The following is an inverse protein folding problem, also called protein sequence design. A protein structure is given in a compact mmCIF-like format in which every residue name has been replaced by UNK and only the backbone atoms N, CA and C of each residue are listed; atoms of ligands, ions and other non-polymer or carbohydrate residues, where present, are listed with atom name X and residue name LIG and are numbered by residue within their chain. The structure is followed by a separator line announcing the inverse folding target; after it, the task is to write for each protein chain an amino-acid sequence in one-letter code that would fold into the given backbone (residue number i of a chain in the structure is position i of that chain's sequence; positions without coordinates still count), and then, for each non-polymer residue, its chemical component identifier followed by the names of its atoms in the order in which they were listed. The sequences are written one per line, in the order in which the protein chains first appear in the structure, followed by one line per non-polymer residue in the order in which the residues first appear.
data_IF_388546257135
#
_entry.id   IF_388546257135
#
_cell.length_a   1.000
_cell.length_b   1.000
_cell.length_c   1.000
_cell.angle_alpha   90.00
_cell.angle_beta   90.00
_cell.angle_gamma   90.00
#
_symmetry.space_group_name_H-M   'P 1'
#
loop_
_entity.id
_entity.type
_entity.pdbx_description
1 polymer ?
#
# COMPACT_ATOMS: atom_id res chain seq x y z
N UNK A 1 38.59 -8.82 -30.61
CA UNK A 1 37.24 -8.93 -30.39
C UNK A 1 36.97 -9.16 -29.07
N UNK A 2 36.16 -7.82 -29.08
CA UNK A 2 35.49 -7.60 -28.07
C UNK A 2 34.54 -8.31 -27.44
N UNK A 3 34.62 -8.97 -26.29
CA UNK A 3 32.99 -9.74 -25.77
C UNK A 3 31.96 -8.78 -25.20
N UNK A 4 31.31 -8.58 -25.97
CA UNK A 4 30.00 -7.83 -25.16
C UNK A 4 29.48 -8.74 -24.00
N UNK A 5 28.94 -8.25 -23.15
CA UNK A 5 28.43 -8.63 -21.67
C UNK A 5 27.11 -8.72 -22.03
N UNK A 6 26.27 -10.06 -22.37
CA UNK A 6 25.17 -10.38 -22.45
C UNK A 6 24.25 -9.75 -21.00
N UNK A 7 23.80 -8.66 -21.05
CA UNK A 7 22.84 -8.73 -19.98
C UNK A 7 21.72 -9.59 -20.05
N UNK A 8 22.07 -10.74 -19.00
CA UNK A 8 20.89 -11.41 -18.46
C UNK A 8 19.66 -10.72 -18.03
N UNK A 9 19.02 -10.46 -18.51
CA UNK A 9 17.66 -10.17 -17.62
C UNK A 9 17.06 -10.78 -16.55
N UNK A 10 17.50 -10.22 -15.43
CA UNK A 10 17.39 -10.72 -13.92
C UNK A 10 15.90 -10.65 -13.55
N UNK A 11 15.14 -12.44 -13.73
CA UNK A 11 13.90 -12.48 -13.51
C UNK A 11 13.28 -11.23 -11.84
N UNK A 12 12.78 -11.10 -12.14
CA UNK A 12 12.22 -10.36 -10.92
C UNK A 12 11.43 -10.77 -10.31
N UNK A 13 11.43 -10.84 -8.51
CA UNK A 13 11.09 -12.31 -7.42
C UNK A 13 10.09 -11.33 -7.00
N UNK A 14 9.15 -11.76 -6.63
CA UNK A 14 8.26 -10.80 -5.08
C UNK A 14 7.76 -12.10 -4.36
N UNK A 15 7.55 -11.94 -2.93
CA UNK A 15 7.20 -12.19 -1.81
C UNK A 15 6.14 -11.45 -1.20
N UNK A 16 4.67 -11.74 -0.93
CA UNK A 16 4.05 -10.68 -0.91
C UNK A 16 2.46 -11.69 0.12
N UNK A 17 2.65 -10.61 1.64
CA UNK A 17 1.79 -11.82 2.75
C UNK A 17 0.76 -10.40 3.56
N UNK A 18 -0.22 -10.80 2.79
CA UNK A 18 -1.63 -9.34 2.94
C UNK A 18 -1.78 -9.94 4.32
N UNK A 19 -1.70 -11.02 5.55
CA UNK A 19 -1.75 -11.67 6.86
C UNK A 19 -3.22 -11.61 6.75
N UNK A 20 -4.12 -11.30 5.81
CA UNK A 20 -5.40 -12.29 6.36
C UNK A 20 -6.06 -13.25 6.36
N UNK A 21 -5.43 -13.87 7.71
CA UNK A 21 -5.94 -14.90 8.08
C UNK A 21 -5.07 -16.19 7.43
N UNK A 22 -3.99 -16.02 6.88
CA UNK A 22 -2.98 -16.80 6.12
C UNK A 22 -1.69 -16.43 6.39
N UNK A 23 -0.45 -17.77 6.24
CA UNK A 23 0.26 -17.53 6.49
C UNK A 23 1.09 -17.59 5.05
N UNK A 24 -0.15 -17.84 3.90
CA UNK A 24 0.91 -17.93 2.30
C UNK A 24 1.28 -16.43 1.88
N UNK A 25 2.39 -16.72 1.35
CA UNK A 25 2.42 -15.97 0.25
C UNK A 25 1.45 -15.85 -0.55
N UNK A 26 1.46 -14.52 -1.64
CA UNK A 26 0.76 -14.82 -2.68
C UNK A 26 1.22 -15.43 -4.08
N UNK A 27 2.19 -15.77 -4.38
CA UNK A 27 3.09 -16.37 -4.98
C UNK A 27 3.25 -18.04 -4.95
N UNK A 28 2.66 -18.22 -3.54
CA UNK A 28 2.94 -19.64 -2.95
C UNK A 28 4.32 -20.06 -2.56
N UNK A 29 5.38 -19.30 -2.73
CA UNK A 29 6.94 -19.75 -2.89
C UNK A 29 7.55 -19.44 -1.65
N UNK A 30 6.99 -18.65 -0.86
CA UNK A 30 7.70 -17.88 0.25
C UNK A 30 6.73 -17.91 1.66
N UNK A 31 6.04 -18.95 1.79
CA UNK A 31 5.03 -19.45 2.85
C UNK A 31 5.61 -19.17 4.29
N UNK A 32 5.25 -18.84 5.21
CA UNK A 32 5.98 -18.27 6.65
C UNK A 32 4.80 -19.49 7.27
N UNK A 33 5.28 -18.74 8.84
CA UNK A 33 4.46 -19.57 10.02
C UNK A 33 4.69 -18.30 10.83
N UNK A 34 3.29 -18.39 11.60
CA UNK A 34 3.72 -17.72 13.49
C UNK A 34 4.15 -18.04 14.04
N UNK A 35 5.09 -17.67 15.14
CA UNK A 35 5.93 -17.48 16.27
C UNK A 35 5.89 -17.15 17.21
N UNK A 36 5.79 -18.10 18.26
CA UNK A 36 5.52 -17.99 19.56
C UNK A 36 4.27 -17.20 19.95
N UNK A 37 2.85 -17.87 19.05
CA UNK A 37 1.63 -17.46 19.55
C UNK A 37 1.00 -15.59 18.78
N UNK A 38 2.09 -15.54 17.68
CA UNK A 38 1.68 -14.35 17.09
C UNK A 38 0.12 -15.03 16.21
N UNK A 39 -0.69 -13.67 16.49
CA UNK A 39 -2.15 -13.87 15.51
C UNK A 39 -2.03 -12.95 14.43
N UNK A 40 -3.31 -13.02 14.20
CA UNK A 40 -3.57 -11.94 13.81
C UNK A 40 -5.17 -11.33 14.05
N UNK A 41 -5.21 -9.70 13.42
CA UNK A 41 -6.42 -8.85 13.93
C UNK A 41 -7.40 -9.14 13.82
N UNK A 42 -8.59 -8.83 14.53
CA UNK A 42 -10.09 -9.05 14.64
C UNK A 42 -10.57 -7.88 13.69
N UNK A 43 -11.28 -8.23 12.81
CA UNK A 43 -12.23 -7.11 12.09
C UNK A 43 -12.71 -6.91 12.69
N UNK A 44 -12.54 -5.35 12.72
CA UNK A 44 -13.07 -4.70 13.73
C UNK A 44 -13.98 -3.35 12.88
N UNK A 45 -15.07 -3.37 12.66
CA UNK A 45 -15.64 -2.01 11.81
C UNK A 45 -15.38 -1.00 12.57
N UNK A 46 -14.96 -0.37 13.68
CA UNK A 46 -14.38 0.53 14.46
C UNK A 46 -13.48 1.10 14.52
N UNK A 47 -12.34 0.31 14.05
CA UNK A 47 -11.23 1.09 13.90
C UNK A 47 -11.26 1.54 12.37
N UNK A 48 -10.74 2.57 12.14
CA UNK A 48 -10.47 2.81 10.66
C UNK A 48 -9.24 1.95 10.04
N UNK A 49 -9.06 2.17 9.26
CA UNK A 49 -8.44 1.39 8.29
C UNK A 49 -8.23 -0.32 8.48
N UNK A 50 -9.34 -0.43 9.38
CA UNK A 50 -9.35 -2.24 9.41
C UNK A 50 -11.08 -2.69 9.10
N UNK A 51 -11.29 -2.13 8.47
CA UNK A 51 -13.07 -1.96 7.79
C UNK A 51 -13.53 -3.65 7.46
N UNK A 52 -12.16 -4.28 6.87
CA UNK A 52 -12.26 -5.04 6.03
C UNK A 52 -10.56 -5.71 6.15
N UNK A 53 -10.23 -7.34 5.87
CA UNK A 53 -9.09 -7.56 5.70
C UNK A 53 -8.88 -8.31 7.09
N UNK A 54 -7.51 -8.53 7.63
CA UNK A 54 -6.58 -8.77 8.73
C UNK A 54 -5.40 -8.51 8.83
N UNK A 55 -4.57 -7.61 9.96
CA UNK A 55 -2.89 -7.42 10.08
C UNK A 55 -2.50 -8.46 10.85
N UNK A 56 -1.48 -8.79 10.86
CA UNK A 56 -0.43 -9.62 11.23
C UNK A 56 -0.20 -8.77 12.76
N UNK A 57 -0.35 -9.51 14.10
CA UNK A 57 -0.13 -8.86 15.17
C UNK A 57 0.63 -9.55 16.01
N UNK A 58 1.70 -9.17 16.47
CA UNK A 58 2.57 -9.56 17.06
C UNK A 58 3.39 -8.57 18.77
N UNK A 59 3.49 -9.43 19.47
CA UNK A 59 3.56 -8.69 20.74
C UNK A 59 5.12 -9.15 20.99
N UNK A 60 5.80 -8.03 21.66
CA UNK A 60 7.32 -7.98 21.65
C UNK A 60 7.66 -8.58 23.30
N UNK A 61 6.67 -8.91 24.12
CA UNK A 61 6.92 -9.11 25.18
C UNK A 61 6.58 -10.43 25.09
N UNK A 62 6.67 -10.99 24.24
CA UNK A 62 6.28 -12.40 24.01
C UNK A 62 7.40 -13.21 23.06
N UNK A 63 8.02 -12.50 22.12
CA UNK A 63 9.17 -12.50 21.07
C UNK A 63 8.02 -13.38 20.10
N UNK A 64 6.80 -12.44 19.58
CA UNK A 64 6.17 -12.97 18.97
C UNK A 64 7.14 -12.37 17.19
N UNK A 65 6.64 -12.84 16.26
CA UNK A 65 7.15 -12.96 14.82
C UNK A 65 6.06 -14.13 14.11
N UNK A 66 6.83 -13.71 12.50
CA UNK A 66 6.56 -14.37 11.34
C UNK A 66 7.69 -14.87 10.76
N UNK A 67 7.96 -16.48 10.50
CA UNK A 67 9.10 -16.60 10.15
C UNK A 67 8.55 -17.26 8.38
N UNK A 68 9.68 -17.23 7.51
CA UNK A 68 9.43 -17.58 6.10
C UNK A 68 11.22 -18.06 6.51
N UNK A 69 10.92 -19.80 6.73
CA UNK A 69 12.49 -20.58 7.14
C UNK A 69 12.90 -20.67 5.44
N UNK A 70 12.36 -20.96 4.69
CA UNK A 70 12.85 -21.38 3.01
C UNK A 70 11.90 -20.80 2.15
N UNK A 71 11.66 -21.04 0.84
CA UNK A 71 13.34 -21.01 0.66
C UNK A 71 13.92 -19.24 1.20
N UNK A 72 15.73 -19.42 0.86
CA UNK A 72 16.17 -18.63 0.79
C UNK A 72 15.98 -17.44 -0.37
N UNK A 73 15.59 -15.79 -0.03
CA UNK A 73 15.00 -15.15 -1.24
C UNK A 73 16.09 -14.05 -0.92
N UNK A 74 17.08 -14.53 -2.11
CA UNK A 74 18.53 -13.75 -2.49
C UNK A 74 17.95 -12.21 -2.81
N UNK A 75 18.71 -11.13 -2.06
CA UNK A 75 19.01 -10.09 -1.71
C UNK A 75 20.26 -9.33 -2.09
N UNK A 76 21.20 -10.53 -2.55
CA UNK A 76 22.99 -9.97 -2.58
C UNK A 76 23.20 -9.43 -4.05
N UNK A 77 23.68 -8.05 -3.99
CA UNK A 77 24.13 -7.38 -4.93
C UNK A 77 23.11 -7.17 -5.99
N UNK A 78 21.64 -6.96 -5.77
CA UNK A 78 21.03 -7.07 -6.29
C UNK A 78 20.26 -5.42 -5.75
N UNK A 79 19.39 -4.82 -6.37
CA UNK A 79 18.30 -4.06 -6.46
C UNK A 79 16.77 -4.45 -5.33
N UNK A 80 16.57 -4.28 -4.93
CA UNK A 80 15.04 -4.83 -4.17
C UNK A 80 14.79 -3.40 -3.48
N UNK A 81 13.12 -3.79 -2.87
CA UNK A 81 12.22 -3.34 -2.27
C UNK A 81 11.45 -3.49 -0.91
N UNK A 82 11.54 -3.52 0.08
CA UNK A 82 10.72 -3.93 1.22
C UNK A 82 9.64 -2.76 1.58
N UNK A 83 8.50 -3.45 1.62
CA UNK A 83 7.21 -2.45 1.94
C UNK A 83 6.38 -3.21 2.69
N UNK A 84 5.84 -2.72 3.69
CA UNK A 84 4.16 -2.71 4.53
C UNK A 84 3.49 -1.71 4.94
N UNK A 85 2.61 -1.19 5.48
CA UNK A 85 1.83 -1.09 6.26
C UNK A 85 2.24 -1.36 8.13
N UNK A 86 2.45 -0.81 8.56
CA UNK A 86 2.58 -0.45 10.11
C UNK A 86 1.93 -0.05 11.35
N UNK A 87 1.50 -0.61 12.26
CA UNK A 87 0.79 0.47 13.53
C UNK A 87 1.66 0.02 14.64
N UNK A 88 2.51 1.27 14.99
CA UNK A 88 3.19 0.61 16.34
C UNK A 88 1.97 0.70 17.39
N UNK A 89 1.98 -0.13 18.80
CA UNK A 89 1.38 0.12 20.08
C UNK A 89 1.48 1.25 20.66
N UNK A 90 2.70 1.59 21.18
CA UNK A 90 3.24 2.26 21.75
C UNK A 90 5.39 2.71 21.55
N UNK A 91 5.42 3.84 21.99
CA UNK A 91 6.52 4.18 21.66
C UNK A 91 7.95 3.46 22.43
N UNK A 92 8.81 3.33 22.09
CA UNK A 92 9.96 2.68 22.23
C UNK A 92 11.33 3.19 22.58
N UNK A 93 12.29 3.35 23.09
CA UNK A 93 13.53 3.69 23.37
C UNK A 93 14.48 2.34 22.74
N UNK A 94 13.97 1.48 22.69
CA UNK A 94 14.43 0.39 21.94
C UNK A 94 14.03 0.05 20.26
N UNK A 95 14.73 -0.97 19.94
CA UNK A 95 14.85 -1.66 18.46
C UNK A 95 13.46 -2.11 18.01
N UNK A 96 12.54 -2.14 17.18
CA UNK A 96 11.24 -2.61 17.04
C UNK A 96 11.46 -3.45 15.56
N UNK A 97 11.82 -4.68 15.44
CA UNK A 97 12.09 -4.96 14.00
C UNK A 97 10.83 -5.51 13.37
N UNK A 98 10.63 -5.06 12.69
CA UNK A 98 9.45 -5.21 11.34
C UNK A 98 9.92 -6.20 10.59
N UNK A 99 11.02 -5.95 9.58
CA UNK A 99 11.69 -7.09 8.89
C UNK A 99 13.43 -7.22 9.05
N UNK A 100 13.62 -8.59 8.78
CA UNK A 100 14.94 -8.56 8.76
C UNK A 100 15.67 -10.53 7.93
N UNK A 101 16.79 -10.04 7.48
CA UNK A 101 17.14 -11.51 6.68
C UNK A 101 18.82 -11.24 7.30
N UNK A 102 19.06 -12.10 7.79
CA UNK A 102 20.84 -11.93 8.24
C UNK A 102 20.95 -13.30 8.40
N UNK A 103 22.60 -13.15 7.99
CA UNK A 103 23.75 -14.12 8.07
C UNK A 103 24.14 -14.52 8.94
N UNK A 104 25.34 -13.05 9.16
CA UNK A 104 25.82 -12.93 10.28
C UNK A 104 26.06 -11.49 11.04
N UNK A 105 26.07 -11.89 12.06
CA UNK A 105 25.40 -10.70 12.79
C UNK A 105 26.35 -9.48 13.49
N UNK A 106 27.28 -9.84 13.00
CA UNK A 106 28.62 -9.14 13.06
C UNK A 106 29.78 -8.78 12.32
N UNK A 107 29.30 -9.21 11.34
CA UNK A 107 29.84 -9.15 9.55
C UNK A 107 28.99 -7.88 8.92
N UNK A 108 30.19 -6.54 8.45
CA UNK A 108 29.23 -5.82 7.73
C UNK A 108 28.66 -6.07 6.55
N UNK A 109 27.52 -5.36 5.92
CA UNK A 109 26.70 -5.75 4.97
C UNK A 109 25.76 -7.25 4.87
N UNK A 110 26.09 -7.58 5.94
CA UNK A 110 25.34 -9.80 6.11
C UNK A 110 23.97 -9.39 6.74
N UNK A 111 23.58 -8.45 7.19
CA UNK A 111 22.13 -8.20 8.16
C UNK A 111 21.26 -7.42 7.64
N UNK A 112 20.16 -7.43 6.95
CA UNK A 112 19.52 -6.62 6.15
C UNK A 112 18.50 -6.38 7.62
N UNK A 113 18.29 -5.05 8.29
CA UNK A 113 17.10 -5.23 8.97
C UNK A 113 16.54 -3.95 8.91
N UNK A 114 15.16 -3.83 9.54
CA UNK A 114 14.15 -2.98 8.97
C UNK A 114 13.46 -2.54 10.26
N UNK A 115 13.86 -1.68 10.97
CA UNK A 115 13.18 -1.14 12.75
C UNK A 115 12.73 -0.18 12.63
N UNK A 116 11.54 -0.10 13.57
CA UNK A 116 11.70 1.44 14.02
C UNK A 116 12.52 1.56 15.11
N UNK A 117 13.26 2.68 15.44
CA UNK A 117 14.33 3.08 16.77
C UNK A 117 13.80 4.27 16.72
N UNK A 118 13.39 4.47 18.31
CA UNK A 118 13.29 5.91 18.90
C UNK A 118 12.11 6.68 18.16
N UNK A 119 11.27 5.90 17.43
CA UNK A 119 10.10 6.16 16.90
C UNK A 119 10.42 6.46 15.47
N UNK A 120 11.71 6.58 14.59
CA UNK A 120 12.01 6.88 13.49
C UNK A 120 12.12 5.30 13.02
N UNK A 121 11.78 5.27 11.37
CA UNK A 121 12.24 4.20 10.96
C UNK A 121 14.15 4.25 10.90
N UNK A 122 14.62 2.93 10.83
CA UNK A 122 15.48 2.84 10.96
C UNK A 122 16.26 1.67 9.97
N UNK A 123 17.46 1.04 9.03
CA UNK A 123 17.63 0.34 8.62
C UNK A 123 18.78 0.35 8.54
N UNK A 124 19.41 -0.97 8.24
CA UNK A 124 20.98 -1.34 7.91
C UNK A 124 20.83 -2.77 7.18
N UNK A 125 22.40 -2.49 6.53
CA UNK A 125 22.70 -3.91 6.40
C UNK A 125 23.99 -4.59 7.46
N UNK A 126 24.06 -4.00 8.90
CA UNK A 126 25.14 -3.93 9.41
C UNK A 126 26.24 -2.92 8.91
N UNK A 127 26.49 -2.47 9.69
CA UNK A 127 27.59 -0.86 9.52
C UNK A 127 27.53 0.12 8.54
N UNK A 128 25.79 -0.46 7.90
CA UNK A 128 25.96 0.31 6.21
C UNK A 128 24.71 0.92 6.81
N UNK A 129 24.02 2.07 8.19
CA UNK A 129 22.92 2.01 8.20
C UNK A 129 22.47 3.17 7.34
N UNK A 130 20.88 3.79 7.67
CA UNK A 130 20.20 4.92 7.27
C UNK A 130 19.29 5.00 8.07
N UNK A 131 18.97 6.31 8.57
CA UNK A 131 18.04 6.64 9.85
C UNK A 131 16.90 7.82 9.37
N UNK A 132 15.78 7.74 8.72
CA UNK A 132 14.39 8.14 9.38
C UNK A 132 14.32 9.50 9.41
N UNK A 133 13.82 10.46 9.22
CA UNK A 133 13.96 11.76 9.87
C UNK A 133 11.99 11.95 10.09
N UNK A 134 11.08 11.50 9.75
CA UNK A 134 9.86 11.74 10.11
C UNK A 134 9.81 11.00 11.55
N UNK A 135 9.04 11.15 12.25
CA UNK A 135 8.29 10.88 13.62
C UNK A 135 6.89 10.16 13.84
N UNK A 136 7.17 8.83 13.27
CA UNK A 136 6.46 7.84 13.56
C UNK A 136 5.37 7.93 15.12
N UNK A 137 3.82 8.53 14.88
CA UNK A 137 3.19 7.94 16.53
C UNK A 137 2.70 7.14 16.34
N UNK A 138 2.17 6.39 17.75
CA UNK A 138 1.79 5.46 18.22
C UNK A 138 0.13 5.52 17.41
N UNK A 139 -0.66 4.10 17.63
CA UNK A 139 -1.58 3.68 17.02
C UNK A 139 -2.00 4.57 16.08
N UNK A 140 -0.77 4.43 14.97
CA UNK A 140 -1.31 5.15 13.71
C UNK A 140 -0.63 4.45 12.48
N UNK A 141 -1.73 4.23 11.23
CA UNK A 141 -1.05 3.35 10.85
C UNK A 141 -0.22 3.96 9.59
N UNK A 142 1.11 3.40 9.11
CA UNK A 142 2.06 4.07 7.98
C UNK A 142 2.34 3.13 7.12
N UNK A 143 2.08 3.62 6.25
CA UNK A 143 3.12 2.62 4.84
C UNK A 143 4.18 3.09 5.31
N UNK A 144 5.07 2.03 5.11
CA UNK A 144 6.61 1.85 5.11
C UNK A 144 7.49 2.05 3.76
N UNK A 145 8.39 2.01 3.24
CA UNK A 145 8.71 1.78 2.11
C UNK A 145 10.69 1.80 2.08
N UNK A 146 11.50 0.21 2.31
CA UNK A 146 12.92 0.91 2.24
C UNK A 146 13.36 0.03 0.71
N UNK A 147 13.75 1.05 -0.20
CA UNK A 147 14.22 0.68 -1.41
C UNK A 147 16.06 0.37 -1.58
N UNK A 148 16.03 -0.34 -1.91
CA UNK A 148 18.19 -0.35 -2.55
C UNK A 148 17.95 -0.23 -3.89
N UNK A 149 18.55 0.76 -4.75
CA UNK A 149 19.11 0.77 -5.81
C UNK A 149 20.47 0.40 -6.49
N UNK A 150 21.13 -0.62 -6.97
CA UNK A 150 22.22 -1.50 -6.54
C UNK A 150 22.71 -0.57 -7.50
N UNK A 151 22.12 -0.36 -8.62
CA UNK A 151 22.81 0.57 -10.12
C UNK A 151 23.37 1.96 -9.58
N UNK A 152 22.42 2.42 -8.82
CA UNK A 152 22.44 4.22 -8.38
C UNK A 152 23.24 3.87 -7.36
N UNK A 153 23.33 2.64 -6.37
CA UNK A 153 24.20 2.78 -4.61
C UNK A 153 23.65 3.03 -4.06
N UNK A 154 21.72 3.78 -3.90
CA UNK A 154 20.98 4.24 -2.82
C UNK A 154 20.01 3.46 -2.13
N UNK A 155 20.54 4.17 -0.29
CA UNK A 155 19.27 3.34 -0.01
C UNK A 155 18.55 4.48 0.52
N UNK A 156 17.26 4.20 0.38
CA UNK A 156 15.75 5.63 0.26
C UNK A 156 14.53 4.70 1.38
N UNK A 157 14.62 5.46 2.36
CA UNK A 157 13.57 5.28 3.35
C UNK A 157 12.63 6.07 2.79
N UNK A 158 11.01 5.63 2.96
CA UNK A 158 9.69 6.05 2.69
C UNK A 158 8.66 6.08 3.59
N UNK A 159 7.96 7.17 4.06
CA UNK A 159 6.74 6.88 4.83
C UNK A 159 5.56 7.86 4.12
N UNK A 160 4.32 7.10 4.20
CA UNK A 160 3.31 7.47 3.36
C UNK A 160 3.37 7.89 1.81
N UNK A 161 4.44 7.11 1.46
CA UNK A 161 4.60 7.43 -0.37
C UNK A 161 5.65 8.35 -0.76
N UNK A 162 5.78 8.97 0.54
CA UNK A 162 6.67 10.04 0.24
C UNK A 162 8.47 9.61 1.39
N UNK A 163 9.33 10.14 0.13
CA UNK A 163 10.61 9.94 0.89
C UNK A 163 11.11 10.43 1.85
N UNK A 164 11.25 10.05 2.73
CA UNK A 164 12.19 9.81 4.29
C UNK A 164 13.49 10.55 4.18
N UNK A 165 14.50 9.80 3.95
CA UNK A 165 15.40 9.62 3.64
C UNK A 165 16.27 9.02 2.85
N UNK A 166 17.52 9.66 2.26
CA UNK A 166 18.17 8.88 1.23
C UNK A 166 19.70 8.71 1.70
N UNK A 167 20.54 7.54 1.54
CA UNK A 167 22.07 7.68 1.74
C UNK A 167 22.97 7.37 0.19
N UNK A 168 23.45 7.87 -0.27
CA UNK A 168 24.16 7.39 -1.55
C UNK A 168 25.29 6.83 -1.82
N UNK A 169 26.19 6.31 -2.39
CA UNK A 169 27.25 5.42 -2.29
C UNK A 169 27.32 4.15 -1.38
N UNK A 170 26.27 3.64 -0.78
CA UNK A 170 25.68 2.92 -0.30
C UNK A 170 26.66 0.86 -0.73
N UNK A 171 26.77 0.53 0.48
CA UNK A 171 27.37 -0.63 -0.01
C UNK A 171 26.28 -1.53 -0.07
N UNK A 172 26.48 -3.05 -1.44
CA UNK A 172 25.27 -3.53 -1.40
C UNK A 172 24.77 -4.34 0.01
N UNK A 173 23.74 -4.91 -0.05
CA UNK A 173 23.94 -6.04 0.83
C UNK A 173 24.40 -7.34 0.57
N UNK A 174 24.98 -7.80 0.85
CA UNK A 174 25.89 -9.16 1.22
C UNK A 174 25.33 -10.17 1.82
N UNK A 175 24.78 -10.09 1.83
CA UNK A 175 24.24 -12.17 3.02
C UNK A 175 23.59 -12.43 1.66
N UNK A 176 23.81 -13.87 1.73
CA UNK A 176 23.68 -14.69 0.50
C UNK A 176 23.52 -15.96 1.26
N UNK A 177 23.11 -16.21 2.65
CA UNK A 177 21.76 -17.06 3.20
C UNK A 177 21.16 -15.95 4.35
N UNK A 178 20.06 -16.75 4.60
CA UNK A 178 19.08 -16.44 6.00
C UNK A 178 17.77 -16.70 6.14
N UNK A 179 17.37 -16.70 6.88
CA UNK A 179 15.69 -16.24 7.00
C UNK A 179 15.46 -15.31 6.91
N UNK A 180 13.76 -15.26 6.51
CA UNK A 180 13.13 -13.80 6.67
C UNK A 180 12.47 -13.53 7.87
N UNK A 181 12.38 -12.84 8.37
CA UNK A 181 11.63 -12.42 10.01
C UNK A 181 11.16 -11.28 9.75
N UNK A 182 9.58 -11.47 9.83
CA UNK A 182 8.40 -10.36 9.74
C UNK A 182 8.49 -9.83 11.20
N UNK A 183 8.00 -9.40 11.93
CA UNK A 183 8.05 -8.62 13.41
C UNK A 183 9.18 -8.77 14.34
N UNK A 184 10.13 -9.22 13.93
CA UNK A 184 11.59 -9.29 14.12
C UNK A 184 12.30 -8.96 13.57
N UNK A 185 13.68 -8.47 14.02
CA UNK A 185 15.20 -8.57 13.40
C UNK A 185 16.63 -8.62 14.15
N UNK A 186 17.25 -9.20 13.78
CA UNK A 186 18.83 -9.34 14.08
C UNK A 186 19.63 -7.91 13.87
N UNK A 187 19.31 -7.22 15.03
CA UNK A 187 20.38 -5.96 15.34
C UNK A 187 21.97 -6.36 16.06
N UNK A 188 22.89 -6.51 15.23
CA UNK A 188 23.99 -6.90 16.05
C UNK A 188 23.57 -8.14 16.75
N UNK A 189 24.37 -7.93 17.80
CA UNK A 189 23.80 -9.35 19.10
C UNK A 189 22.66 -9.25 19.62
N UNK A 190 21.77 -8.45 19.03
CA UNK A 190 20.03 -8.44 20.01
C UNK A 190 19.10 -8.47 18.94
N UNK A 191 18.24 -9.74 18.78
CA UNK A 191 16.83 -9.61 18.01
C UNK A 191 15.82 -8.99 18.57
N UNK A 192 15.68 -8.30 18.02
CA UNK A 192 14.25 -6.79 18.47
C UNK A 192 12.92 -7.78 17.75
N UNK A 193 11.99 -7.08 18.54
CA UNK A 193 10.78 -7.61 18.08
C UNK A 193 9.78 -6.79 18.15
N UNK A 194 8.89 -6.09 17.40
CA UNK A 194 8.06 -5.37 16.40
C UNK A 194 6.65 -5.68 17.84
N UNK A 195 6.08 -4.58 18.18
CA UNK A 195 4.59 -4.49 18.89
C UNK A 195 3.63 -3.53 18.38
N UNK A 196 2.60 -4.27 17.73
CA UNK A 196 1.64 -4.04 17.29
C UNK A 196 1.26 -4.89 15.85
N UNK A 197 1.22 -4.08 14.80
CA UNK A 197 0.26 -4.78 13.89
C UNK A 197 0.84 -4.25 11.92
N UNK A 198 1.05 -5.75 11.45
CA UNK A 198 2.03 -5.42 10.28
C UNK A 198 0.78 -5.86 8.80
N UNK A 199 1.19 -5.46 8.12
CA UNK A 199 0.05 -5.59 6.86
C UNK A 199 0.35 -5.49 5.71
N UNK A 200 0.04 -6.17 4.61
CA UNK A 200 0.47 -5.98 3.18
C UNK A 200 1.91 -5.85 3.24
N UNK A 201 2.76 -6.88 3.45
CA UNK A 201 4.14 -6.99 3.47
C UNK A 201 4.49 -7.35 2.01
N UNK A 202 5.42 -6.78 1.07
CA UNK A 202 5.80 -7.32 0.13
C UNK A 202 7.27 -7.21 0.08
N UNK A 203 8.13 -8.12 -0.62
CA UNK A 203 9.32 -7.73 -1.09
C UNK A 203 9.44 -7.78 -2.24
N UNK A 204 10.75 -6.63 -3.44
CA UNK A 204 10.56 -7.37 -4.78
C UNK A 204 11.90 -7.24 -4.91
N UNK A 205 12.50 -7.91 -5.93
CA UNK A 205 14.21 -7.97 -6.48
C UNK A 205 13.90 -6.77 -7.44
N UNK A 206 13.62 -5.99 -7.17
CA UNK A 206 13.97 -4.46 -7.87
C UNK A 206 13.89 -3.46 -7.11
N UNK A 207 14.20 -2.29 -7.24
CA UNK A 207 13.99 -0.96 -6.89
C UNK A 207 12.61 -0.09 -7.73
N UNK A 208 11.99 -0.34 -6.53
CA UNK A 208 10.74 0.42 -7.03
C UNK A 208 10.83 2.35 -7.22
N UNK A 209 10.04 3.11 -8.05
CA UNK A 209 10.36 3.90 -8.45
C UNK A 209 9.46 4.93 -7.37
N UNK A 210 9.69 6.63 -6.61
CA UNK A 210 8.78 6.91 -6.20
C UNK A 210 7.28 7.15 -6.00
N UNK A 211 6.94 6.94 -7.31
CA UNK A 211 5.52 6.97 -8.11
C UNK A 211 4.87 5.65 -7.44
N UNK A 212 6.15 4.72 -7.86
CA UNK A 212 5.29 3.24 -7.44
C UNK A 212 4.66 3.07 -6.35
N UNK A 213 5.46 4.11 -5.26
CA UNK A 213 6.00 4.21 -3.42
C UNK A 213 5.19 4.59 -3.28
N UNK A 214 4.52 5.88 -3.97
CA UNK A 214 3.40 6.72 -3.88
C UNK A 214 2.14 5.88 -3.80
N UNK A 215 1.76 5.09 -5.44
CA UNK A 215 0.71 4.69 -5.78
C UNK A 215 0.11 3.53 -4.37
N UNK A 216 0.94 2.61 -4.01
CA UNK A 216 1.12 1.35 -2.99
C UNK A 216 0.96 2.31 -1.40
N UNK A 217 1.18 3.10 -1.29
CA UNK A 217 0.76 3.96 -0.45
C UNK A 217 -0.67 4.68 -0.01
N UNK A 218 -1.23 4.88 -0.83
CA UNK A 218 -2.25 5.94 -1.35
C UNK A 218 -3.45 5.65 -2.38
N UNK A 219 -2.89 4.65 -3.00
CA UNK A 219 -4.26 4.14 -4.05
C UNK A 219 -5.20 3.13 -2.55
N UNK A 220 -6.32 3.00 -2.80
CA UNK A 220 -7.54 2.82 -2.12
C UNK A 220 -7.91 1.60 -3.12
N UNK A 221 -8.67 2.24 -3.94
CA UNK A 221 -8.88 1.06 -4.97
C UNK A 221 -8.81 1.92 -6.55
N UNK A 222 -8.74 0.95 -7.48
CA UNK A 222 -8.53 1.43 -8.92
C UNK A 222 -9.64 0.65 -9.86
N UNK A 223 -9.96 0.96 -10.50
CA UNK A 223 -11.11 0.47 -11.36
C UNK A 223 -11.30 0.59 -12.97
N UNK A 224 -10.77 -0.35 -13.50
CA UNK A 224 -10.57 0.00 -15.08
C UNK A 224 -11.86 -0.30 -15.89
N UNK A 225 -12.63 -1.37 -15.18
CA UNK A 225 -14.03 -1.54 -16.04
C UNK A 225 -13.85 -1.91 -17.38
N UNK A 226 -12.34 -2.69 -17.25
CA UNK A 226 -12.14 -3.83 -18.50
C UNK A 226 -12.39 -5.02 -18.17
N UNK A 227 -12.57 -6.00 -19.48
CA UNK A 227 -13.41 -7.04 -19.51
C UNK A 227 -12.29 -8.51 -19.12
N UNK A 228 -12.04 -9.13 -18.78
CA UNK A 228 -13.27 -10.15 -18.37
C UNK A 228 -13.83 -9.68 -17.10
N UNK A 229 -13.50 -8.71 -16.35
CA UNK A 229 -13.84 -8.37 -14.94
C UNK A 229 -14.26 -6.97 -14.28
N UNK A 230 -14.85 -6.00 -15.27
CA UNK A 230 -15.33 -5.00 -15.27
C UNK A 230 -15.34 -4.09 -13.83
N UNK A 231 -16.39 -5.43 -13.15
CA UNK A 231 -16.15 -4.86 -11.35
C UNK A 231 -15.19 -4.88 -10.20
N UNK A 232 -14.01 -5.86 -11.12
CA UNK A 232 -13.09 -5.92 -10.24
C UNK A 232 -12.34 -4.49 -9.74
N UNK A 233 -11.68 -4.72 -8.36
CA UNK A 233 -10.60 -4.04 -8.29
C UNK A 233 -9.15 -4.02 -8.73
N UNK A 234 -8.95 -3.45 -9.57
CA UNK A 234 -7.69 -3.73 -9.73
C UNK A 234 -6.30 -2.75 -9.19
N UNK A 235 -7.07 -2.22 -8.13
CA UNK A 235 -5.82 -1.86 -6.49
C UNK A 235 -6.17 -2.88 -5.87
N UNK A 236 -5.19 -2.37 -4.72
CA UNK A 236 -4.36 -3.22 -3.54
C UNK A 236 -5.60 -4.06 -2.68
N UNK A 237 -7.00 -3.53 -2.46
CA UNK A 237 -7.82 -3.71 -1.31
C UNK A 237 -8.91 -4.88 -1.87
N UNK A 238 -8.95 -5.05 -2.69
CA UNK A 238 -9.74 -5.97 -3.30
C UNK A 238 -11.63 -5.71 -3.43
N UNK A 239 -12.00 -4.39 -3.19
CA UNK A 239 -13.17 -3.25 -2.98
C UNK A 239 -13.61 -3.69 -4.16
N UNK A 240 -14.32 -4.61 -4.77
CA UNK A 240 -14.93 -5.30 -6.09
C UNK A 240 -16.39 -4.74 -5.98
N UNK A 241 -16.87 -4.26 -6.73
CA UNK A 241 -18.34 -3.64 -7.46
C UNK A 241 -18.78 -4.51 -7.70
N UNK A 242 -19.93 -4.11 -7.99
CA UNK A 242 -21.62 -4.25 -8.78
C UNK A 242 -21.79 -3.41 -9.54
N UNK A 243 -22.58 -3.61 -10.43
CA UNK A 243 -22.84 -3.06 -11.57
C UNK A 243 -24.30 -2.94 -12.13
N UNK A 244 -25.57 -2.51 -12.24
CA UNK A 244 -26.83 -2.44 -12.89
C UNK A 244 -27.07 -1.66 -14.33
N UNK A 245 -27.76 -2.42 -15.19
CA UNK A 245 -27.84 -1.71 -16.10
C UNK A 245 -26.63 -0.46 -17.06
N UNK A 246 -25.65 -1.29 -17.11
CA UNK A 246 -24.47 -1.11 -17.88
C UNK A 246 -23.96 -1.82 -18.43
N UNK A 247 -22.95 -1.31 -19.47
CA UNK A 247 -22.50 -2.50 -21.06
C UNK A 247 -21.24 -1.65 -20.95
N UNK A 248 -19.93 -2.60 -20.77
CA UNK A 248 -18.51 -2.70 -21.15
C UNK A 248 -18.58 -1.92 -22.89
N UNK A 249 -17.62 -1.08 -23.04
CA UNK A 249 -17.75 -0.06 -24.40
C UNK A 249 -16.23 0.56 -24.52
N UNK A 250 -15.96 0.77 -25.74
CA UNK A 250 -14.75 1.33 -25.20
C UNK A 250 -14.34 2.91 -24.90
N UNK A 251 -12.90 2.81 -24.27
CA UNK A 251 -12.63 3.57 -23.08
C UNK A 251 -11.57 4.77 -23.76
N UNK A 252 -11.57 5.48 -22.78
CA UNK A 252 -10.34 6.60 -23.07
C UNK A 252 -8.80 6.36 -23.26
N UNK A 253 -8.94 5.06 -22.06
CA UNK A 253 -7.40 4.03 -21.66
C UNK A 253 -8.67 2.16 -21.92
N UNK A 254 -8.09 1.34 -23.14
CA UNK A 254 -8.96 0.13 -23.30
C UNK A 254 -10.25 0.67 -23.17
N UNK A 255 -10.93 0.07 -22.22
CA UNK A 255 -12.48 0.07 -21.88
C UNK A 255 -13.34 0.82 -21.01
N UNK A 256 -14.90 1.35 -21.46
CA UNK A 256 -15.27 1.95 -20.01
C UNK A 256 -16.56 1.44 -19.81
N UNK A 257 -16.62 1.67 -18.27
CA UNK A 257 -18.42 1.80 -18.34
C UNK A 257 -19.28 2.53 -19.16
N UNK A 258 -20.51 2.07 -19.92
CA UNK A 258 -21.01 2.83 -20.10
C UNK A 258 -22.67 2.54 -19.04
N UNK A 259 -23.10 3.72 -18.48
CA UNK A 259 -24.85 3.68 -17.93
C UNK A 259 -26.19 3.68 -18.89
N UNK A 260 -26.92 2.88 -18.94
CA UNK A 260 -28.10 2.08 -19.60
C UNK A 260 -29.25 2.13 -18.57
N UNK A 261 -30.30 3.00 -19.54
CA UNK A 261 -31.78 3.41 -18.79
C UNK A 261 -31.32 4.42 -17.55
N UNK A 262 -32.82 4.24 -17.19
CA UNK A 262 -32.95 5.13 -15.81
C UNK A 262 -32.57 4.81 -14.72
N UNK A 263 -32.09 3.71 -14.20
CA UNK A 263 -31.23 3.42 -13.01
C UNK A 263 -30.35 2.20 -13.05
N UNK A 264 -29.45 3.04 -13.31
CA UNK A 264 -27.82 2.66 -14.17
C UNK A 264 -26.86 2.88 -13.08
N UNK A 265 -26.12 2.42 -12.57
CA UNK A 265 -25.04 3.07 -11.61
C UNK A 265 -23.69 1.56 -11.22
N UNK A 266 -22.80 1.76 -10.68
CA UNK A 266 -21.96 1.35 -10.07
C UNK A 266 -21.51 1.47 -8.70
N UNK A 267 -20.90 0.25 -8.05
CA UNK A 267 -21.76 0.74 -6.59
C UNK A 267 -20.18 -0.33 -6.21
N UNK A 268 -19.61 0.06 -5.17
CA UNK A 268 -18.40 -0.38 -4.04
C UNK A 268 -18.93 -0.75 -2.83
N UNK A 269 -18.38 -1.16 -2.26
CA UNK A 269 -18.08 -1.36 -0.45
C UNK A 269 -16.92 -1.56 0.03
N UNK A 270 -16.82 -0.70 1.18
CA UNK A 270 -15.47 -0.57 1.89
C UNK A 270 -14.61 0.35 2.11
N UNK A 271 -15.12 1.46 1.59
CA UNK A 271 -14.75 2.56 1.43
C UNK A 271 -14.31 3.41 2.78
N UNK A 272 -13.93 2.91 3.74
CA UNK A 272 -14.25 3.59 5.14
C UNK A 272 -12.99 5.10 5.39
N UNK A 273 -12.38 4.69 4.52
CA UNK A 273 -11.50 5.71 4.83
C UNK A 273 -12.16 6.79 3.98
N UNK A 274 -12.70 6.44 3.00
CA UNK A 274 -13.22 8.19 2.22
C UNK A 274 -14.38 8.91 2.82
N UNK A 275 -15.28 7.63 3.65
CA UNK A 275 -16.36 8.29 4.11
C UNK A 275 -15.72 8.31 5.46
N UNK A 276 -15.13 8.47 6.26
CA UNK A 276 -14.56 9.26 7.77
C UNK A 276 -13.64 10.13 6.91
N UNK A 277 -13.01 10.86 5.88
CA UNK A 277 -12.23 11.77 5.24
C UNK A 277 -13.62 12.85 4.98
N UNK A 278 -14.54 12.38 4.60
CA UNK A 278 -15.84 13.20 4.28
C UNK A 278 -16.17 13.73 5.63
N UNK A 279 -16.51 12.57 6.65
CA UNK A 279 -17.05 13.15 7.40
C UNK A 279 -16.17 13.95 8.43
N UNK A 280 -15.10 13.93 8.52
CA UNK A 280 -13.98 14.65 9.49
C UNK A 280 -13.27 15.73 8.94
N UNK A 281 -13.19 16.02 7.81
CA UNK A 281 -13.35 17.22 6.79
C UNK A 281 -11.51 16.73 6.59
N UNK A 282 -11.06 15.43 6.59
CA UNK A 282 -9.92 14.32 6.10
C UNK A 282 -9.81 14.61 4.87
N UNK A 283 -8.41 14.74 4.43
CA UNK A 283 -8.21 15.02 3.01
C UNK A 283 -8.30 13.55 1.99
N UNK A 284 -9.26 13.95 0.61
CA UNK A 284 -8.88 12.46 0.57
C UNK A 284 -8.35 12.70 -1.35
N UNK A 285 -8.51 11.98 -2.34
CA UNK A 285 -8.74 12.50 -3.86
C UNK A 285 -9.64 11.12 -4.77
N UNK A 286 -10.41 11.87 -5.46
CA UNK A 286 -10.77 10.60 -6.73
C UNK A 286 -10.41 11.35 -8.00
N UNK A 287 -9.99 10.65 -8.93
CA UNK A 287 -9.68 11.02 -10.26
C UNK A 287 -10.17 9.64 -11.13
N UNK A 288 -11.09 10.10 -12.08
CA UNK A 288 -11.89 9.24 -13.19
C UNK A 288 -11.69 10.27 -14.35
N UNK A 289 -11.79 9.45 -15.67
CA UNK A 289 -12.38 9.61 -17.06
C UNK A 289 -13.87 9.76 -17.19
N UNK A 290 -14.13 10.66 -17.54
CA UNK A 290 -16.21 10.95 -17.96
C UNK A 290 -16.04 11.14 -19.12
N UNK A 291 -17.11 11.17 -19.85
CA UNK A 291 -17.78 10.74 -21.21
C UNK A 291 -18.99 11.52 -21.21
N UNK A 292 -19.56 12.23 -20.57
CA UNK A 292 -20.80 12.74 -20.36
C UNK A 292 -22.06 12.54 -22.06
N UNK A 293 -22.71 12.33 -22.01
CA UNK A 293 -23.69 12.04 -23.47
C UNK A 293 -25.08 13.35 -23.29
N UNK A 294 -24.97 13.82 -22.10
CA UNK A 294 -25.96 14.68 -22.10
C UNK A 294 -25.21 15.76 -20.84
N UNK A 295 -25.69 17.01 -21.38
CA UNK A 295 -24.83 18.19 -20.14
C UNK A 295 -26.14 18.70 -19.09
N UNK A 296 -26.78 17.39 -18.03
CA UNK A 296 -27.97 17.84 -17.42
C UNK A 296 -27.24 17.50 -15.98
N UNK A 297 -27.87 18.22 -15.20
CA UNK A 297 -27.46 18.29 -13.64
C UNK A 297 -27.61 16.96 -13.05
N UNK A 298 -26.40 16.28 -12.73
CA UNK A 298 -26.14 15.01 -11.95
C UNK A 298 -24.95 14.85 -10.91
N UNK A 299 -25.45 14.03 -10.04
CA UNK A 299 -24.38 13.57 -9.63
C UNK A 299 -23.84 12.33 -10.08
N UNK A 300 -22.54 11.74 -10.20
CA UNK A 300 -22.04 11.10 -10.48
C UNK A 300 -20.44 10.36 -9.60
N UNK A 301 -20.60 10.20 -8.60
CA UNK A 301 -19.68 10.17 -7.84
C UNK A 301 -20.89 10.42 -6.35
N UNK A 302 -20.96 9.65 -5.66
CA UNK A 302 -21.59 9.52 -4.22
C UNK A 302 -20.96 8.68 -3.44
N UNK A 303 -21.34 9.13 -2.10
CA UNK A 303 -20.38 8.48 -0.95
C UNK A 303 -21.84 8.16 0.37
N UNK A 304 -22.25 7.14 0.90
CA UNK A 304 -23.01 6.70 1.84
C UNK A 304 -22.43 5.99 3.27
N UNK A 305 -22.99 6.17 4.02
CA UNK A 305 -22.64 5.40 5.38
C UNK A 305 -23.14 4.31 5.30
N UNK A 306 -24.05 4.02 4.38
CA UNK A 306 -24.56 2.57 4.60
C UNK A 306 -24.89 1.71 3.18
N UNK A 307 -24.87 0.68 2.93
CA UNK A 307 -24.39 -0.22 1.68
C UNK A 307 -26.07 -0.27 0.93
N UNK A 308 -27.43 -0.22 1.80
CA UNK A 308 -28.66 -0.06 0.61
C UNK A 308 -29.49 0.78 1.71
N UNK A 309 -30.13 1.67 0.37
CA UNK A 309 -30.74 2.92 1.25
C UNK A 309 -29.90 3.98 2.31
N UNK A 310 -30.67 4.73 2.00
CA UNK A 310 -29.80 6.37 3.03
C UNK A 310 -29.91 7.29 2.20
N UNK A 311 -29.13 8.39 2.85
CA UNK A 311 -28.66 9.54 2.48
C UNK A 311 -27.45 9.81 1.59
N UNK A 312 -27.42 9.75 0.32
CA UNK A 312 -25.85 9.66 -0.56
C UNK A 312 -24.99 11.10 0.21
N UNK A 313 -24.10 11.94 0.14
CA UNK A 313 -23.65 12.89 -0.07
C UNK A 313 -22.48 12.72 -1.46
N UNK A 314 -23.04 14.09 -2.26
CA UNK A 314 -22.87 14.31 -3.76
C UNK A 314 -21.24 14.66 -3.65
N UNK A 315 -20.72 13.91 -4.25
CA UNK A 315 -19.07 14.39 -4.32
C UNK A 315 -18.69 14.80 -5.62
N UNK A 316 -19.04 14.20 -6.75
CA UNK A 316 -18.62 14.70 -7.60
C UNK A 316 -19.79 14.71 -9.23
N UNK A 317 -20.22 15.83 -9.41
CA UNK A 317 -21.40 15.78 -10.96
C UNK A 317 -21.37 16.69 -11.66
N UNK A 318 -22.38 17.12 -12.56
CA UNK A 318 -22.36 17.90 -13.24
C UNK A 318 -23.31 19.18 -13.31
N UNK A 319 -23.06 20.52 -13.07
CA UNK A 319 -23.99 21.19 -12.80
C UNK A 319 -24.44 22.24 -14.15
N UNK A 320 -25.45 22.20 -14.77
CA UNK A 320 -25.85 22.71 -15.99
C UNK A 320 -27.45 23.69 -15.85
N UNK A 321 -27.20 25.07 -16.04
CA UNK A 321 -27.97 25.90 -15.30
C UNK A 321 -29.06 25.94 -16.87
N UNK A 322 -29.03 25.53 -18.00
CA UNK A 322 -29.75 25.35 -19.07
C UNK A 322 -29.92 24.08 -20.15
N UNK A 323 -28.83 23.51 -19.74
CA UNK A 323 -28.73 22.13 -20.54
C UNK A 323 -27.73 22.40 -21.92
N UNK A 324 -27.22 23.47 -22.10
CA UNK A 324 -25.85 23.70 -23.07
C UNK A 324 -24.41 23.86 -22.91
N UNK A 325 -24.27 24.17 -21.46
CA UNK A 325 -22.83 23.64 -21.32
C UNK A 325 -23.37 23.57 -19.61
N UNK A 326 -21.89 22.43 -19.55
CA UNK A 326 -22.28 21.99 -17.96
C UNK A 326 -20.70 22.23 -17.14
N UNK A 327 -21.06 22.27 -15.93
CA UNK A 327 -19.78 22.39 -15.21
C UNK A 327 -19.64 21.57 -14.48
N UNK A 328 -18.05 21.04 -13.98
CA UNK A 328 -17.89 20.29 -12.97
C UNK A 328 -18.12 20.65 -11.89
N UNK A 329 -18.62 20.15 -10.64
CA UNK A 329 -19.33 20.60 -9.69
C UNK A 329 -18.70 19.06 -8.63
N UNK A 330 -17.87 20.26 -7.79
CA UNK A 330 -17.53 19.22 -6.37
C UNK A 330 -17.64 19.94 -5.24
N UNK A 331 -18.44 18.89 -4.27
CA UNK A 331 -18.59 19.16 -3.20
C UNK A 331 -18.55 17.90 -1.77
N UNK A 332 -18.28 18.43 -0.86
CA UNK A 332 -18.07 17.23 0.18
C UNK A 332 -19.25 17.79 1.58
N UNK A 333 -19.10 17.22 2.50
CA UNK A 333 -20.12 17.57 3.52
C UNK A 333 -20.15 19.33 3.92
N UNK A 334 -18.80 19.99 4.26
CA UNK A 334 -18.69 21.29 4.18
C UNK A 334 -20.08 22.20 2.96
N UNK A 335 -20.57 23.06 3.22
CA UNK A 335 -20.83 23.76 2.60
C UNK A 335 -20.31 24.52 1.21
N UNK A 336 -19.14 24.05 1.31
CA UNK A 336 -17.89 24.81 0.12
C UNK A 336 -18.29 24.10 -1.47
N UNK A 337 -19.17 24.49 -2.18
CA UNK A 337 -18.88 23.87 -3.42
C UNK A 337 -18.15 24.50 -4.66
N UNK A 338 -17.16 23.47 -5.57
CA UNK A 338 -16.43 24.25 -6.35
C UNK A 338 -17.49 23.97 -7.57
N UNK A 339 -17.05 25.06 -8.57
CA UNK A 339 -17.47 25.18 -9.99
C UNK A 339 -16.23 25.12 -10.68
N UNK A 340 -16.55 24.01 -11.77
CA UNK A 340 -15.51 24.31 -13.17
C UNK A 340 -14.39 23.45 -13.02
N UNK A 341 -13.78 22.89 -14.16
CA UNK A 341 -13.72 23.77 -15.39
C UNK A 341 -15.34 23.31 -16.21
N UNK A 342 -15.46 24.21 -17.09
CA UNK A 342 -16.88 23.73 -17.76
C UNK A 342 -16.38 22.59 -18.73
N UNK A 343 -17.12 21.92 -19.20
CA UNK A 343 -17.22 20.14 -19.80
C UNK A 343 -18.34 20.54 -21.20
N UNK A 344 -18.03 20.26 -22.25
CA UNK A 344 -19.24 19.79 -23.49
C UNK A 344 -18.85 18.08 -23.48
N UNK A 345 -20.34 18.23 -24.01
CA UNK A 345 -20.80 15.89 -24.16
C UNK A 345 -20.02 16.29 -25.95
#
# INVERSE_FOLDING_TARGET
TATTPTSTSSIIVSASWSFDNTTADLYGVYNGQLVNGATYSTVATNQPYLGDGRALYVLSLSNQSFLVATPFLNLSYTSFTVEAWILISGSSAVDRGVFGQCQCSTCANQCFYLVVRANYLYMGFTFNDLSGIVALSASTWYHIAFVYNYQAQEQILYVNGVQDSIKLNAQPYQGTNGTIQIGSAQVYLTTTYFNGYIDNLQVVTRAKSATEILYDASLIAYYSFDLPYPNNDNGPNGLNGTSANTATVIGRVNQAMRFTGSSSYFQAYGFYQIVYGVNTNGPFSISLWINPSVMITCAFVQVSTTQSGGTCTNLLGIYSAAGVSGQIIAQAQSSATIFGPYVTA
#
